data_IF_900153118584
#
_entry.id   IF_900153118584
#
_cell.length_a   1.000
_cell.length_b   1.000
_cell.length_c   1.000
_cell.angle_alpha   90.00
_cell.angle_beta   90.00
_cell.angle_gamma   90.00
#
_symmetry.space_group_name_H-M   'P 1'
#
loop_
_entity.id
_entity.type
_entity.pdbx_description
1 polymer ?
#
# COMPACT_ATOMS: atom_id res chain seq x y z
N UNK A 1 20.50 0.23 -41.45
CA UNK A 1 20.41 -0.09 -40.50
C UNK A 1 19.34 -0.39 -39.33
N UNK A 2 19.08 -1.48 -39.38
CA UNK A 2 17.85 -2.21 -38.33
C UNK A 2 18.58 -2.39 -37.04
N UNK A 3 17.97 -1.57 -36.16
CA UNK A 3 18.37 -0.98 -34.56
C UNK A 3 17.78 -2.51 -33.88
N UNK A 4 18.53 -3.14 -33.56
CA UNK A 4 18.36 -4.84 -32.70
C UNK A 4 17.35 -4.08 -31.84
N UNK A 5 16.60 -4.97 -31.47
CA UNK A 5 16.10 -4.39 -29.82
C UNK A 5 16.83 -4.30 -28.70
N UNK A 6 17.07 -4.04 -27.80
CA UNK A 6 17.84 -4.11 -26.46
C UNK A 6 17.80 -5.79 -26.10
N UNK A 7 18.98 -6.14 -26.06
CA UNK A 7 19.42 -7.75 -26.12
C UNK A 7 18.66 -7.63 -24.00
N UNK A 8 17.99 -8.75 -23.86
CA UNK A 8 17.50 -9.28 -22.95
C UNK A 8 18.81 -9.65 -22.31
N UNK A 9 18.55 -9.08 -20.91
CA UNK A 9 19.51 -10.06 -19.88
C UNK A 9 19.42 -11.42 -20.12
N UNK A 10 20.44 -12.05 -20.09
CA UNK A 10 20.64 -14.07 -20.01
C UNK A 10 19.44 -14.26 -18.68
N UNK A 11 18.72 -15.15 -19.04
CA UNK A 11 17.69 -15.89 -17.52
C UNK A 11 18.89 -16.41 -16.67
N UNK A 12 18.08 -15.80 -15.85
CA UNK A 12 19.20 -16.10 -14.27
C UNK A 12 20.16 -15.04 -13.87
N UNK A 13 20.17 -13.60 -14.13
CA UNK A 13 21.22 -12.62 -13.48
C UNK A 13 20.59 -11.70 -13.19
N UNK A 14 19.11 -12.01 -12.83
CA UNK A 14 18.37 -10.28 -12.23
C UNK A 14 18.81 -10.72 -11.01
N UNK A 15 19.84 -10.04 -10.65
CA UNK A 15 20.00 -9.53 -8.64
C UNK A 15 19.10 -8.94 -7.95
N UNK A 16 18.11 -8.18 -8.35
CA UNK A 16 16.63 -7.74 -8.04
C UNK A 16 15.99 -8.85 -6.92
N UNK A 17 16.00 -8.00 -5.91
CA UNK A 17 14.53 -8.68 -4.65
C UNK A 17 13.70 -9.50 -5.48
N UNK A 18 13.19 -8.68 -6.36
CA UNK A 18 12.11 -9.05 -7.46
C UNK A 18 12.38 -10.03 -8.39
N UNK A 19 13.60 -10.21 -8.39
CA UNK A 19 13.75 -11.82 -9.41
C UNK A 19 12.55 -12.45 -9.20
N UNK A 20 12.00 -13.13 -10.43
CA UNK A 20 10.85 -14.31 -10.34
C UNK A 20 9.27 -13.78 -10.37
N UNK A 21 9.15 -12.56 -9.77
CA UNK A 21 7.88 -11.98 -9.09
C UNK A 21 7.13 -11.65 -10.36
N UNK A 22 6.34 -12.42 -10.97
CA UNK A 22 5.66 -12.46 -11.96
C UNK A 22 4.48 -11.12 -12.04
N UNK A 23 3.82 -11.04 -10.79
CA UNK A 23 2.50 -10.23 -10.89
C UNK A 23 2.54 -10.06 -9.52
N UNK A 24 1.82 -9.13 -9.09
CA UNK A 24 1.87 -8.35 -7.42
C UNK A 24 0.17 -7.24 -7.26
N UNK A 25 -0.72 -7.36 -6.58
CA UNK A 25 -1.68 -6.63 -6.74
C UNK A 25 -1.86 -6.58 -4.95
N UNK A 26 -2.49 -5.45 -4.80
CA UNK A 26 -3.24 -4.98 -3.41
C UNK A 26 -3.52 -3.47 -3.08
N UNK A 27 -3.46 -3.21 -1.70
CA UNK A 27 -3.19 -2.12 -1.47
C UNK A 27 -2.10 -1.45 -0.37
N UNK A 28 -2.11 -0.48 -0.64
CA UNK A 28 -0.80 -0.02 0.31
C UNK A 28 -0.81 1.32 1.20
N UNK A 29 -0.30 2.29 1.89
CA UNK A 29 -0.42 2.98 2.49
C UNK A 29 1.05 4.23 2.44
N UNK A 30 0.75 4.98 1.63
CA UNK A 30 1.35 6.28 1.13
C UNK A 30 1.34 7.20 1.81
N UNK A 31 2.62 8.36 3.02
CA UNK A 31 2.82 9.17 3.43
C UNK A 31 2.63 10.58 2.94
N UNK A 32 2.61 10.43 0.98
CA UNK A 32 2.52 11.34 0.53
C UNK A 32 1.00 11.66 0.26
N UNK A 33 -0.33 10.48 0.50
CA UNK A 33 -1.36 10.37 0.86
C UNK A 33 -1.69 9.96 1.88
N UNK A 34 -1.57 10.60 2.67
CA UNK A 34 -2.34 10.05 4.13
C UNK A 34 -3.63 9.08 4.58
N UNK A 35 -4.49 9.96 4.14
CA UNK A 35 -6.31 9.78 3.89
C UNK A 35 -6.38 8.64 2.95
N UNK A 36 -5.57 8.15 2.28
CA UNK A 36 -6.10 7.49 0.89
C UNK A 36 -5.66 6.13 0.82
N UNK A 37 -6.32 4.77 0.98
CA UNK A 37 -5.61 3.85 0.21
C UNK A 37 -5.31 3.86 -1.28
N UNK A 38 -4.27 3.66 -1.43
CA UNK A 38 -3.80 3.80 -2.85
C UNK A 38 -3.52 1.79 -3.51
N UNK A 39 -4.27 1.71 -4.49
CA UNK A 39 -4.01 0.77 -4.82
C UNK A 39 -2.75 0.29 -5.66
N UNK A 40 -2.51 -1.19 -5.38
CA UNK A 40 -1.07 -1.59 -6.11
C UNK A 40 -1.55 -2.70 -7.50
N UNK A 41 -0.88 -2.48 -8.43
CA UNK A 41 -1.06 -3.20 -9.07
C UNK A 41 0.13 -3.69 -9.86
N UNK A 42 0.94 -4.62 -10.20
CA UNK A 42 2.39 -5.01 -10.72
C UNK A 42 1.66 -5.95 -11.80
N UNK A 43 2.57 -5.61 -13.40
CA UNK A 43 3.16 -6.88 -14.05
C UNK A 43 4.31 -6.94 -14.86
N UNK A 44 5.11 -7.38 -14.78
CA UNK A 44 6.42 -8.18 -15.16
C UNK A 44 7.42 -6.52 -14.64
N UNK A 45 7.73 -5.31 -15.39
CA UNK A 45 8.52 -4.29 -14.74
C UNK A 45 7.62 -3.41 -14.82
N UNK A 46 6.50 -3.38 -14.99
CA UNK A 46 5.51 -2.23 -14.62
C UNK A 46 4.66 -2.40 -13.09
N UNK A 47 4.66 -1.23 -12.51
CA UNK A 47 4.57 -0.94 -11.12
C UNK A 47 3.35 0.31 -11.43
N UNK A 48 2.25 0.10 -11.38
CA UNK A 48 1.28 1.30 -11.37
C UNK A 48 0.40 1.59 -9.56
N UNK A 49 0.19 2.48 -8.96
CA UNK A 49 -0.39 3.62 -8.11
C UNK A 49 -1.54 4.50 -8.10
N UNK A 50 -2.47 3.52 -7.94
CA UNK A 50 -4.10 4.31 -7.92
C UNK A 50 -4.53 4.80 -6.88
N UNK A 51 -5.49 5.66 -7.10
CA UNK A 51 -6.16 6.06 -5.75
C UNK A 51 -7.32 5.22 -6.06
N UNK A 52 -7.65 4.57 -4.83
CA UNK A 52 -8.88 3.75 -4.65
C UNK A 52 -9.79 4.26 -3.69
N UNK A 53 -9.88 4.20 -2.46
CA UNK A 53 -10.89 5.22 -1.35
C UNK A 53 -10.03 5.81 -0.42
N UNK A 54 -10.86 6.40 0.22
CA UNK A 54 -10.21 7.10 1.67
C UNK A 54 -10.39 6.08 2.56
N UNK A 55 -9.42 5.99 3.50
CA UNK A 55 -9.59 5.54 4.70
C UNK A 55 -10.88 5.94 5.52
N UNK A 56 -11.45 4.68 6.29
CA UNK A 56 -12.57 5.50 6.70
C UNK A 56 -12.05 5.65 8.05
N UNK A 57 -10.93 5.71 8.53
CA UNK A 57 -10.45 6.59 9.78
C UNK A 57 -9.81 7.54 9.76
N UNK A 58 -10.35 8.54 8.23
CA UNK A 58 -9.85 9.48 7.69
C UNK A 58 -11.52 10.34 7.21
N UNK A 59 -12.28 9.86 7.73
CA UNK A 59 -13.59 10.26 6.92
C UNK A 59 -14.33 11.25 8.55
N UNK A 60 -14.60 12.25 7.98
CA UNK A 60 -15.63 13.02 9.04
C UNK A 60 -16.70 12.29 9.87
N UNK A 61 -16.94 12.10 10.89
CA UNK A 61 -17.99 11.61 11.86
C UNK A 61 -19.11 11.62 11.06
N UNK A 62 -20.04 12.20 10.39
CA UNK A 62 -21.24 12.25 10.05
C UNK A 62 -20.76 11.45 8.35
N UNK A 63 -19.74 11.33 7.92
CA UNK A 63 -20.09 9.92 7.45
C UNK A 63 -20.09 8.42 7.54
N UNK A 64 -19.32 8.65 9.01
CA UNK A 64 -18.95 6.68 9.64
C UNK A 64 -20.46 7.26 10.16
N UNK A 65 -20.93 7.99 10.57
CA UNK A 65 -22.19 7.60 10.72
C UNK A 65 -23.49 7.32 9.89
N UNK A 66 -23.30 7.48 8.73
CA UNK A 66 -24.26 7.10 7.62
C UNK A 66 -24.06 5.84 7.00
N UNK A 67 -22.41 5.69 7.46
CA UNK A 67 -22.19 4.14 6.93
C UNK A 67 -21.93 2.84 8.33
N UNK A 68 -22.39 3.42 9.29
CA UNK A 68 -22.53 2.63 10.75
C UNK A 68 -24.22 2.35 10.08
N UNK A 69 -25.10 2.82 9.76
CA UNK A 69 -26.50 2.55 9.37
C UNK A 69 -26.65 2.06 8.34
N UNK A 70 -26.08 1.88 6.84
CA UNK A 70 -25.68 1.22 5.76
C UNK A 70 -26.23 -0.13 5.93
N UNK A 71 -27.02 -0.60 5.05
CA UNK A 71 -27.17 -2.24 5.04
C UNK A 71 -26.38 -3.03 4.70
N UNK A 72 -25.21 -2.70 4.34
CA UNK A 72 -24.64 -4.14 4.02
C UNK A 72 -23.85 -4.08 5.15
N UNK A 73 -23.36 -3.39 6.12
CA UNK A 73 -22.77 -3.51 7.48
C UNK A 73 -21.16 -4.20 7.16
N UNK A 74 -20.46 -3.57 6.05
CA UNK A 74 -19.09 -3.38 5.69
C UNK A 74 -18.28 -2.83 6.86
N UNK A 75 -18.82 -1.62 7.20
CA UNK A 75 -17.82 -0.96 8.20
C UNK A 75 -17.98 -1.10 9.22
N UNK A 76 -19.21 -1.47 9.75
CA UNK A 76 -19.55 -2.26 11.27
C UNK A 76 -18.50 -3.98 11.63
N UNK A 77 -18.49 -4.44 10.88
CA UNK A 77 -18.05 -5.62 10.27
C UNK A 77 -16.43 -5.24 10.56
N UNK A 78 -15.81 -4.37 9.66
CA UNK A 78 -14.50 -3.99 9.35
C UNK A 78 -14.02 -3.33 10.90
N UNK A 79 -15.04 -2.87 11.53
CA UNK A 79 -14.53 -1.79 12.83
C UNK A 79 -14.38 -2.86 14.26
N UNK A 80 -15.26 -4.18 13.84
CA UNK A 80 -14.91 -5.21 14.72
C UNK A 80 -14.15 -6.04 14.38
N UNK A 81 -13.14 -6.12 13.32
CA UNK A 81 -12.30 -7.05 12.55
C UNK A 81 -10.98 -6.81 12.08
N UNK A 82 -11.08 -5.57 11.46
CA UNK A 82 -9.68 -5.00 11.16
C UNK A 82 -8.93 -3.83 11.89
N UNK A 83 -10.20 -3.30 12.70
CA UNK A 83 -9.66 -2.10 13.40
C UNK A 83 -8.61 -1.81 13.78
N UNK A 84 -7.06 -1.41 14.03
CA UNK A 84 -6.61 -0.77 15.00
C UNK A 84 -6.68 0.70 15.88
N UNK A 85 -6.71 0.31 17.12
CA UNK A 85 -6.98 1.66 17.96
C UNK A 85 -6.13 2.76 17.39
N UNK A 86 -4.89 2.71 16.77
CA UNK A 86 -3.75 3.94 16.93
C UNK A 86 -3.88 4.27 15.11
N UNK A 87 -4.09 3.45 14.22
CA UNK A 87 -4.62 3.25 12.77
C UNK A 87 -5.32 3.47 12.15
N UNK A 88 -6.62 2.87 12.86
CA UNK A 88 -7.80 2.27 12.71
C UNK A 88 -8.19 1.33 11.25
N UNK A 89 -8.43 1.96 10.23
CA UNK A 89 -7.96 0.68 9.11
C UNK A 89 -7.33 0.69 8.03
N UNK A 90 -6.02 1.23 8.04
CA UNK A 90 -5.06 1.91 7.69
C UNK A 90 -4.31 0.46 7.46
N UNK A 91 -4.58 -0.54 6.46
CA UNK A 91 -3.99 -2.25 6.60
C UNK A 91 -3.71 -1.96 5.23
N UNK A 92 -2.60 -2.42 5.03
CA UNK A 92 -1.80 -2.74 3.96
C UNK A 92 -1.70 -4.40 3.42
N UNK A 93 -2.22 -4.59 2.33
CA UNK A 93 -2.31 -5.57 2.00
C UNK A 93 -1.64 -6.20 0.74
N UNK A 94 -0.81 -6.65 0.21
CA UNK A 94 -0.33 -6.82 -0.95
C UNK A 94 0.11 -8.74 -1.27
N UNK A 95 -0.41 -8.99 -2.17
CA UNK A 95 -0.47 -10.09 -2.59
C UNK A 95 1.18 -10.38 -4.07
N UNK A 96 1.94 -10.85 -3.53
CA UNK A 96 3.24 -11.42 -4.86
C UNK A 96 2.95 -12.57 -5.52
N UNK A 97 2.99 -12.81 -6.84
CA UNK A 97 2.72 -14.41 -7.49
C UNK A 97 4.20 -14.18 -8.35
N UNK A 98 4.90 -15.34 -8.07
CA UNK A 98 5.82 -15.59 -8.98
C UNK A 98 6.24 -16.78 -8.77
N UNK A 99 7.51 -17.01 -9.43
CA UNK A 99 8.06 -18.39 -9.22
C UNK A 99 9.98 -17.97 -8.87
N UNK A 100 10.06 -19.30 -7.91
CA UNK A 100 11.53 -19.15 -7.31
C UNK A 100 11.61 -17.76 -6.99
N UNK A 101 10.52 -17.13 -6.17
CA UNK A 101 10.15 -15.74 -5.58
C UNK A 101 11.99 -15.70 -4.36
N UNK A 102 12.39 -14.43 -4.15
CA UNK A 102 13.34 -14.58 -3.22
C UNK A 102 12.38 -13.95 -2.01
N UNK A 103 11.43 -14.56 -1.56
CA UNK A 103 10.58 -13.85 -0.24
C UNK A 103 11.06 -12.93 0.49
N UNK A 104 12.35 -13.60 1.00
CA UNK A 104 13.08 -12.14 2.38
C UNK A 104 13.63 -11.46 2.06
N UNK A 105 14.33 -11.53 0.84
CA UNK A 105 14.62 -10.21 -0.09
C UNK A 105 13.89 -9.00 -0.06
N UNK A 106 12.23 -9.54 -0.84
CA UNK A 106 11.47 -8.95 -0.90
C UNK A 106 11.00 -8.39 0.26
N UNK A 107 10.40 -8.96 1.28
CA UNK A 107 10.12 -8.48 2.72
C UNK A 107 10.73 -7.55 3.24
N UNK A 108 12.13 -7.69 2.81
CA UNK A 108 13.37 -6.89 3.51
C UNK A 108 13.30 -5.47 2.66
N UNK A 109 13.37 -5.15 1.31
CA UNK A 109 12.81 -4.30 0.25
C UNK A 109 11.48 -3.37 0.72
N UNK A 110 10.61 -4.22 1.38
CA UNK A 110 9.44 -3.78 2.15
C UNK A 110 9.56 -3.22 3.11
N UNK A 111 10.48 -3.49 3.76
CA UNK A 111 10.68 -3.07 5.14
C UNK A 111 11.35 -2.13 5.25
N UNK A 112 12.49 -1.75 4.31
CA UNK A 112 13.54 -0.90 4.18
C UNK A 112 12.75 0.45 3.86
N UNK A 113 11.70 0.19 3.24
CA UNK A 113 10.96 1.01 2.30
C UNK A 113 9.64 1.70 3.54
N UNK A 114 9.63 1.37 4.69
CA UNK A 114 8.44 2.06 5.79
C UNK A 114 9.56 2.96 6.30
N UNK A 115 8.54 4.15 6.81
CA UNK A 115 9.10 4.94 7.21
C UNK A 115 9.92 4.90 8.60
N UNK A 116 10.62 5.43 8.91
CA UNK A 116 11.25 5.39 10.48
C UNK A 116 10.21 6.09 11.43
N UNK A 117 10.78 5.75 12.57
CA UNK A 117 10.09 6.64 13.70
C UNK A 117 10.10 8.43 13.48
N UNK A 118 11.84 8.68 13.52
CA UNK A 118 11.80 9.85 12.89
C UNK A 118 10.81 10.79 11.69
N UNK A 119 11.10 10.21 10.67
CA UNK A 119 10.86 10.10 9.26
C UNK A 119 9.14 10.00 9.25
N UNK A 120 8.29 8.98 10.28
CA UNK A 120 7.07 9.49 10.91
C UNK A 120 6.43 10.21 11.59
N UNK A 121 7.25 11.10 12.52
CA UNK A 121 7.16 12.58 13.32
C UNK A 121 7.03 13.91 12.36
N UNK A 122 7.62 13.77 11.46
CA UNK A 122 7.84 14.19 10.10
C UNK A 122 6.64 14.48 8.98
N UNK A 123 5.96 13.30 9.28
CA UNK A 123 5.10 13.03 8.10
C UNK A 123 4.02 13.92 7.97
N UNK A 124 3.26 13.57 6.83
CA UNK A 124 2.15 14.47 6.53
C UNK A 124 1.00 14.18 7.30
N UNK A 125 0.64 12.82 7.73
CA UNK A 125 -0.32 12.01 8.95
C UNK A 125 -0.35 13.15 10.09
N UNK A 126 1.28 12.76 10.57
CA UNK A 126 1.76 13.97 11.72
C UNK A 126 1.58 15.11 11.96
N UNK A 127 1.79 15.66 10.51
CA UNK A 127 1.78 16.83 10.54
C UNK A 127 0.22 17.81 10.22
N UNK A 128 -1.28 16.58 9.67
CA UNK A 128 -1.95 17.11 9.95
C UNK A 128 -2.69 16.57 11.22
N UNK A 129 -2.54 15.26 12.06
CA UNK A 129 -2.54 15.44 13.65
C UNK A 129 -2.51 16.59 14.62
N UNK A 130 -1.25 16.92 14.70
CA UNK A 130 -0.49 18.70 15.06
C UNK A 130 -1.55 19.95 14.46
N UNK A 131 -2.06 19.60 13.62
CA UNK A 131 -3.05 20.95 12.79
C UNK A 131 -4.40 20.61 13.31
N UNK A 132 -4.93 19.36 13.01
CA UNK A 132 -6.42 19.33 13.36
C UNK A 132 -6.93 19.96 14.30
N UNK A 133 -6.18 20.29 15.92
CA UNK A 133 -6.55 20.55 16.78
C UNK A 133 -7.51 21.63 17.37
N UNK A 134 -8.62 22.19 16.32
CA UNK A 134 -9.31 23.10 16.19
C UNK A 134 -10.83 22.91 15.93
#
# INVERSE_FOLDING_TARGET
VLSQPPEQPPEGQDESPFAGLIRSKGFCWLDAYPNSRMFWSQAGKSLVLEFDQPWWGSLPEQQLQMMDEAPSGDYARAKKEEWSDEWADRRQEIVFIGQNMKEAEIRKALNDALLSAEEFDESALATKRARGGS
#
